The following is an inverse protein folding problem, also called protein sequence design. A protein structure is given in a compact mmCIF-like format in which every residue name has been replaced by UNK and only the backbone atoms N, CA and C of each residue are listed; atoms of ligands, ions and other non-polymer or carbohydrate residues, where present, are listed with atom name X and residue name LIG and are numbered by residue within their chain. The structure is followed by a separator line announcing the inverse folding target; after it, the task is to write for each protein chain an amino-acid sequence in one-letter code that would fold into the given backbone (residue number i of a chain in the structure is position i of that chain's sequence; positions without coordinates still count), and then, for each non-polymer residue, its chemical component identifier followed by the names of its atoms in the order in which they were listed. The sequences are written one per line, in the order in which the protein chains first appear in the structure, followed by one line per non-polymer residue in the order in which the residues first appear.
data_IF_554076059609
#
_entry.id   IF_554076059609
#
_cell.length_a   1.000
_cell.length_b   1.000
_cell.length_c   1.000
_cell.angle_alpha   90.00
_cell.angle_beta   90.00
_cell.angle_gamma   90.00
#
_symmetry.space_group_name_H-M   'P 1'
#
loop_
_entity.id
_entity.type
_entity.pdbx_description
1 polymer ?
#
# COMPACT_ATOMS: atom_id res chain seq x y z
N UNK A 1 33.95 26.94 3.21
CA UNK A 1 33.21 26.00 2.27
C UNK A 1 31.72 26.44 2.89
N UNK A 2 31.08 27.25 3.52
CA UNK A 2 29.96 28.35 3.39
C UNK A 2 29.53 28.50 2.44
N UNK A 3 30.33 28.73 1.26
CA UNK A 3 29.81 29.40 -0.22
C UNK A 3 29.09 27.91 -0.85
N UNK A 4 29.03 27.10 -0.97
CA UNK A 4 28.42 25.83 -1.61
C UNK A 4 27.36 25.73 -0.61
N UNK A 5 26.95 25.95 0.54
CA UNK A 5 25.65 25.74 1.10
C UNK A 5 25.23 27.03 0.66
N UNK A 6 25.49 27.88 0.47
CA UNK A 6 24.56 29.33 0.19
C UNK A 6 24.53 29.73 -0.57
N UNK A 7 25.02 29.10 -2.29
CA UNK A 7 25.45 29.00 -3.42
C UNK A 7 24.06 27.75 -3.75
N UNK A 8 23.61 26.40 -3.13
CA UNK A 8 22.72 25.34 -3.12
C UNK A 8 21.22 25.80 -2.53
N UNK A 9 21.29 26.86 -1.11
CA UNK A 9 20.17 27.10 -0.50
C UNK A 9 18.56 27.59 -1.62
N UNK A 10 18.98 28.05 -2.38
CA UNK A 10 17.97 28.57 -3.58
C UNK A 10 17.13 27.52 -4.05
N UNK A 11 18.17 26.93 -4.78
CA UNK A 11 17.83 26.13 -5.84
C UNK A 11 16.99 24.70 -5.06
N UNK A 12 17.79 24.29 -3.72
CA UNK A 12 17.38 23.30 -3.41
C UNK A 12 16.04 23.39 -2.57
N UNK A 13 15.33 24.53 -2.30
CA UNK A 13 14.26 24.80 -1.57
C UNK A 13 13.17 25.49 -1.78
N UNK A 14 13.67 25.55 -3.61
CA UNK A 14 12.51 26.12 -4.40
C UNK A 14 10.82 26.01 -4.50
N UNK A 15 10.89 24.74 -4.24
CA UNK A 15 9.20 24.29 -4.64
C UNK A 15 8.88 23.80 -3.01
N UNK A 16 9.49 23.86 -2.01
CA UNK A 16 9.13 23.95 -0.73
C UNK A 16 8.38 24.71 -0.58
N UNK A 17 8.08 25.88 -0.42
CA UNK A 17 6.64 26.71 0.38
C UNK A 17 5.73 25.97 -0.38
N UNK A 18 5.86 25.85 -2.05
CA UNK A 18 4.35 25.25 -2.53
C UNK A 18 3.93 23.64 -2.31
N UNK A 19 4.93 23.00 -1.56
CA UNK A 19 4.76 21.92 -1.08
C UNK A 19 4.53 21.85 0.27
N UNK A 20 4.86 23.19 1.22
CA UNK A 20 4.00 23.47 2.36
C UNK A 20 2.60 23.83 2.30
N UNK A 21 2.23 24.56 1.00
CA UNK A 21 1.03 25.12 0.73
C UNK A 21 -0.15 24.14 0.52
N UNK A 22 0.90 22.78 -0.35
CA UNK A 22 -0.24 22.06 -1.00
C UNK A 22 -0.49 20.80 -0.42
N UNK A 23 0.36 20.79 1.14
CA UNK A 23 0.12 19.74 2.09
C UNK A 23 -0.52 20.43 3.17
N UNK A 24 -0.09 21.80 3.04
CA UNK A 24 -1.40 22.54 4.14
C UNK A 24 -1.43 22.37 5.25
N UNK A 25 -2.57 21.58 5.46
CA UNK A 25 -3.22 21.11 6.73
C UNK A 25 -2.75 19.45 7.13
N UNK A 26 -2.12 19.10 6.50
CA UNK A 26 -1.63 17.43 6.29
C UNK A 26 0.13 17.81 7.04
N UNK A 27 0.51 18.97 7.34
CA UNK A 27 1.88 19.03 7.67
C UNK A 27 1.76 19.18 8.93
N UNK A 28 2.17 18.85 10.17
CA UNK A 28 3.09 19.47 11.60
C UNK A 28 2.91 20.98 11.07
N UNK A 29 2.04 21.81 11.78
CA UNK A 29 2.15 23.68 11.71
C UNK A 29 3.70 23.61 12.21
N UNK A 30 4.68 24.53 11.31
CA UNK A 30 5.43 24.97 12.02
C UNK A 30 5.38 26.32 13.15
N UNK A 31 6.28 26.34 13.66
CA UNK A 31 6.37 27.45 14.93
C UNK A 31 5.47 28.67 13.75
N UNK A 32 4.18 29.22 14.89
CA UNK A 32 4.02 30.50 14.05
C UNK A 32 4.91 31.45 13.95
N UNK A 33 5.85 31.90 14.48
CA UNK A 33 6.66 33.01 14.71
C UNK A 33 7.98 32.69 13.73
N UNK A 34 8.32 31.82 12.47
CA UNK A 34 9.24 31.52 11.94
C UNK A 34 8.36 32.31 10.46
N UNK A 35 8.91 33.19 9.84
CA UNK A 35 9.39 33.47 8.63
C UNK A 35 9.11 32.64 7.51
N UNK A 36 8.37 32.87 6.13
CA UNK A 36 8.41 32.09 5.32
C UNK A 36 10.01 31.48 4.72
N UNK A 37 10.65 32.33 4.99
CA UNK A 37 12.19 31.76 4.62
C UNK A 37 12.69 30.66 5.59
N UNK A 38 12.62 30.96 6.80
CA UNK A 38 12.97 29.70 7.69
C UNK A 38 11.90 28.62 7.99
N UNK A 39 10.73 28.43 7.16
CA UNK A 39 9.90 27.22 7.24
C UNK A 39 10.32 26.51 5.94
N UNK A 40 10.61 27.23 4.92
CA UNK A 40 10.98 27.19 3.52
C UNK A 40 12.50 25.90 3.55
N UNK A 41 13.33 26.68 4.34
CA UNK A 41 14.50 26.30 4.74
C UNK A 41 14.59 25.33 5.45
N UNK A 42 13.84 25.07 6.46
CA UNK A 42 13.77 24.10 7.35
C UNK A 42 12.89 22.80 7.14
N UNK A 43 11.92 23.42 6.42
CA UNK A 43 11.71 21.84 5.72
C UNK A 43 12.61 21.37 4.50
N UNK A 44 13.13 21.82 3.71
CA UNK A 44 13.91 21.63 3.36
C UNK A 44 15.10 20.44 3.72
N UNK A 45 15.57 21.07 4.94
CA UNK A 45 16.25 20.45 5.59
C UNK A 45 15.88 19.28 6.40
N UNK A 46 14.35 19.19 6.04
CA UNK A 46 13.68 17.95 6.79
C UNK A 46 13.39 17.02 5.67
N UNK A 47 13.43 17.32 4.40
CA UNK A 47 13.31 16.58 3.30
C UNK A 47 15.00 15.84 2.85
N UNK A 48 16.06 16.43 3.23
CA UNK A 48 17.36 15.78 2.96
C UNK A 48 17.58 14.96 4.03
N UNK A 49 16.54 15.29 5.11
CA UNK A 49 17.27 14.13 6.71
C UNK A 49 16.57 13.00 6.18
N UNK A 50 15.54 12.96 5.56
CA UNK A 50 15.12 11.56 5.32
C UNK A 50 15.85 11.10 4.08
N UNK A 51 16.26 11.33 3.12
CA UNK A 51 17.10 11.42 1.73
C UNK A 51 18.66 10.57 2.26
N UNK A 52 18.90 11.62 3.49
CA UNK A 52 20.45 11.20 4.43
C UNK A 52 20.01 9.87 5.21
N UNK A 53 18.82 9.47 5.44
CA UNK A 53 18.60 8.45 6.00
C UNK A 53 18.63 6.88 5.28
N UNK A 54 17.61 7.22 4.44
CA UNK A 54 17.80 6.53 3.09
C UNK A 54 18.89 5.83 2.64
N UNK A 55 20.23 6.44 2.73
CA UNK A 55 21.32 6.46 2.36
C UNK A 55 22.06 5.78 3.52
N UNK A 56 21.84 5.77 4.62
CA UNK A 56 22.42 5.36 6.10
C UNK A 56 23.17 6.07 6.33
N UNK A 57 23.38 7.31 5.93
CA UNK A 57 23.93 8.88 6.21
C UNK A 57 23.46 9.41 7.32
N UNK A 58 24.27 9.93 8.66
CA UNK A 58 23.61 10.92 9.65
C UNK A 58 23.97 12.13 9.44
N UNK A 59 23.29 13.32 9.89
CA UNK A 59 23.45 14.52 10.16
C UNK A 59 25.15 15.16 10.75
N UNK A 60 25.92 14.10 11.05
CA UNK A 60 26.70 13.98 12.05
C UNK A 60 28.02 13.91 11.13
N UNK A 61 27.60 13.11 10.10
CA UNK A 61 28.90 12.60 8.80
C UNK A 61 28.67 13.90 7.67
N UNK A 62 27.39 14.32 7.48
CA UNK A 62 26.86 14.87 6.15
C UNK A 62 27.16 16.80 6.62
N UNK A 63 27.68 17.09 8.26
CA UNK A 63 27.98 18.47 8.48
C UNK A 63 26.79 19.41 8.29
N UNK A 64 25.79 19.05 7.65
CA UNK A 64 24.95 20.32 7.67
C UNK A 64 24.14 20.77 9.24
N UNK A 65 23.43 21.83 9.13
CA UNK A 65 22.38 22.11 10.07
C UNK A 65 21.29 21.18 10.15
N UNK A 66 20.83 20.69 11.43
CA UNK A 66 19.94 19.50 11.24
C UNK A 66 18.58 20.76 11.29
N UNK A 67 17.54 20.05 10.80
CA UNK A 67 16.02 20.98 10.75
C UNK A 67 15.44 20.96 12.02
N UNK A 68 14.45 22.12 12.14
CA UNK A 68 14.37 22.24 14.02
C UNK A 68 13.15 21.81 14.21
N UNK A 69 12.56 21.60 13.04
CA UNK A 69 10.83 21.23 13.24
C UNK A 69 10.73 20.14 12.28
N UNK A 70 9.61 18.84 13.06
CA UNK A 70 9.47 17.93 12.31
C UNK A 70 8.05 18.15 11.54
N UNK A 71 8.35 17.70 10.20
CA UNK A 71 7.38 18.02 9.44
C UNK A 71 6.65 16.84 8.50
N UNK A 72 6.32 16.24 9.95
CA UNK A 72 5.66 15.02 9.48
C UNK A 72 4.47 15.04 8.69
N UNK A 73 4.19 14.53 7.81
CA UNK A 73 2.86 14.25 6.85
C UNK A 73 1.82 13.82 7.69
N UNK A 74 0.55 14.07 8.15
CA UNK A 74 -0.40 13.63 8.96
C UNK A 74 -1.29 12.93 8.03
N UNK A 75 -1.09 11.36 7.83
CA UNK A 75 -2.02 10.86 7.52
C UNK A 75 -3.36 10.81 7.62
N UNK A 76 -4.83 11.88 7.28
CA UNK A 76 -5.82 11.86 7.91
C UNK A 76 -6.39 10.97 7.40
N UNK A 77 -6.51 10.42 6.24
CA UNK A 77 -7.45 8.86 5.88
C UNK A 77 -6.85 7.98 7.18
N UNK A 78 -7.50 7.69 8.16
CA UNK A 78 -7.54 6.45 9.24
C UNK A 78 -7.41 5.22 8.86
N UNK A 79 -8.42 5.09 7.83
CA UNK A 79 -8.34 4.04 6.81
C UNK A 79 -6.80 3.73 6.36
N UNK A 80 -6.25 4.35 5.61
CA UNK A 80 -4.91 4.43 4.93
C UNK A 80 -3.57 4.42 6.33
N UNK A 81 -4.10 5.31 7.70
CA UNK A 81 -3.07 4.81 8.70
C UNK A 81 -3.15 3.86 9.04
N UNK A 82 -4.39 3.08 9.31
CA UNK A 82 -4.33 1.37 9.70
C UNK A 82 -3.53 0.74 9.00
N UNK A 83 -3.91 1.03 7.62
CA UNK A 83 -3.11 -0.33 6.28
C UNK A 83 -1.71 0.14 6.48
N UNK A 84 -0.94 1.39 6.88
CA UNK A 84 0.28 1.60 7.22
C UNK A 84 0.88 1.15 8.59
N UNK A 85 -0.22 1.08 9.41
CA UNK A 85 0.31 0.20 10.53
C UNK A 85 0.92 -0.70 10.89
N UNK A 86 2.03 -0.57 10.43
CA UNK A 86 3.23 -2.17 10.22
C UNK A 86 4.89 -1.84 10.91
N UNK A 87 5.22 -3.03 11.26
CA UNK A 87 6.59 -2.20 11.36
C UNK A 87 7.23 -2.64 10.18
N UNK A 88 8.02 -1.76 9.01
CA UNK A 88 8.21 -2.36 7.81
C UNK A 88 9.68 -3.41 8.05
N UNK A 89 10.51 -2.98 9.30
CA UNK A 89 11.60 -4.20 9.52
C UNK A 89 10.92 -5.21 9.66
N UNK A 90 10.24 -5.80 10.68
CA UNK A 90 9.62 -6.70 10.89
C UNK A 90 9.22 -7.40 9.56
N UNK A 91 8.28 -6.63 9.12
CA UNK A 91 7.77 -7.41 7.89
C UNK A 91 8.97 -7.73 6.94
N UNK A 92 9.90 -7.24 6.87
CA UNK A 92 10.94 -7.60 5.84
C UNK A 92 11.84 -8.78 6.37
N UNK A 93 11.71 -9.27 7.78
CA UNK A 93 12.35 -10.22 8.27
C UNK A 93 11.56 -11.37 7.75
N UNK A 94 9.95 -11.29 8.28
CA UNK A 94 8.86 -12.47 8.07
C UNK A 94 8.87 -12.81 6.68
N UNK A 95 9.27 -11.99 5.31
CA UNK A 95 9.31 -12.26 4.06
C UNK A 95 10.64 -12.71 3.79
N UNK A 96 11.60 -12.29 4.06
CA UNK A 96 12.64 -13.07 4.34
C UNK A 96 13.58 -14.06 4.62
N UNK A 97 12.58 -14.62 5.81
CA UNK A 97 12.46 -15.73 6.62
C UNK A 97 11.32 -16.70 5.51
N UNK A 98 10.21 -16.33 5.02
CA UNK A 98 9.10 -16.90 4.44
C UNK A 98 9.69 -17.57 3.05
N UNK A 99 10.16 -16.46 2.16
CA UNK A 99 11.32 -16.99 0.90
C UNK A 99 12.13 -18.11 1.28
N UNK A 100 12.67 -18.25 2.25
CA UNK A 100 13.57 -19.46 2.19
C UNK A 100 12.77 -20.58 2.53
N UNK A 101 11.72 -20.86 2.93
CA UNK A 101 10.83 -22.06 3.58
C UNK A 101 9.96 -22.65 2.30
N UNK A 102 9.98 -21.53 1.26
CA UNK A 102 9.37 -22.36 0.03
C UNK A 102 9.60 -23.19 -0.67
N UNK A 103 8.92 -24.26 -0.84
CA UNK A 103 9.06 -25.56 -2.04
C UNK A 103 8.95 -25.11 -3.30
N UNK A 104 9.74 -25.80 -4.43
CA UNK A 104 9.46 -25.60 -5.41
C UNK A 104 8.49 -24.59 -6.63
N UNK A 105 7.48 -25.77 -6.10
CA UNK A 105 6.38 -24.77 -6.31
C UNK A 105 5.98 -23.59 -6.03
N UNK A 106 6.01 -23.33 -4.91
CA UNK A 106 5.39 -22.59 -4.10
C UNK A 106 6.51 -21.35 -4.54
N UNK A 107 7.83 -21.03 -4.75
CA UNK A 107 9.41 -20.33 -5.27
C UNK A 107 8.32 -20.07 -6.59
N UNK A 108 8.04 -20.98 -7.65
CA UNK A 108 8.17 -20.53 -9.39
C UNK A 108 6.80 -20.23 -9.21
N UNK A 109 5.82 -20.24 -7.96
CA UNK A 109 4.47 -19.40 -8.43
C UNK A 109 4.53 -17.91 -7.98
N UNK A 110 5.45 -17.74 -6.90
CA UNK A 110 5.95 -16.53 -6.23
C UNK A 110 6.51 -15.35 -6.99
N UNK A 111 7.44 -16.46 -8.05
CA UNK A 111 8.62 -15.35 -8.73
C UNK A 111 7.62 -14.97 -9.70
N UNK A 112 6.47 -16.01 -10.34
CA UNK A 112 6.22 -15.75 -11.36
C UNK A 112 5.19 -14.27 -11.32
N UNK A 113 4.41 -14.10 -10.16
CA UNK A 113 3.38 -13.17 -9.83
C UNK A 113 3.93 -12.13 -9.17
N UNK A 114 5.66 -12.07 -8.73
CA UNK A 114 6.04 -10.98 -8.40
C UNK A 114 6.87 -10.54 -9.76
N UNK A 115 7.38 -11.13 -10.97
CA UNK A 115 8.00 -10.90 -12.44
C UNK A 115 7.07 -10.25 -12.98
N UNK A 116 5.20 -10.64 -12.84
CA UNK A 116 4.49 -9.96 -13.55
C UNK A 116 4.25 -8.88 -13.13
N UNK A 117 4.17 -8.35 -11.85
CA UNK A 117 3.99 -7.08 -11.12
C UNK A 117 4.85 -6.23 -11.02
N UNK A 118 6.24 -6.48 -10.91
CA UNK A 118 7.30 -5.56 -10.60
C UNK A 118 7.31 -5.15 -12.11
N UNK A 119 7.53 -5.63 -13.22
CA UNK A 119 7.80 -4.95 -14.05
C UNK A 119 6.06 -4.88 -14.97
N UNK A 120 4.71 -4.83 -14.62
CA UNK A 120 3.79 -3.86 -15.04
C UNK A 120 3.11 -4.38 -16.16
N UNK A 121 3.38 -6.46 -16.18
CA UNK A 121 2.79 -6.64 -17.54
C UNK A 121 1.67 -6.99 -16.68
N UNK A 122 1.11 -7.92 -18.20
CA UNK A 122 -0.90 -7.75 -17.75
C UNK A 122 -1.25 -8.85 -18.43
N UNK A 123 -2.47 -9.74 -18.30
CA UNK A 123 -2.95 -9.44 -17.12
C UNK A 123 -2.45 -9.60 -15.33
N UNK A 124 -2.67 -8.84 -14.45
CA UNK A 124 -1.86 -8.96 -13.29
C UNK A 124 -2.81 -9.77 -12.50
N UNK A 125 -3.98 -10.15 -12.57
CA UNK A 125 -4.85 -11.05 -11.41
C UNK A 125 -4.24 -12.48 -11.52
N UNK A 126 -4.13 -13.53 -10.92
CA UNK A 126 -3.84 -14.79 -10.58
C UNK A 126 -4.58 -15.45 -9.83
N UNK A 127 -4.81 -16.46 -9.92
CA UNK A 127 -5.73 -17.69 -9.38
C UNK A 127 -4.86 -18.82 -8.69
N UNK A 128 -4.43 -18.60 -7.68
CA UNK A 128 -3.59 -19.68 -6.96
C UNK A 128 -4.83 -20.67 -6.56
N UNK A 129 -4.53 -22.02 -7.33
CA UNK A 129 -5.42 -23.04 -7.33
C UNK A 129 -4.53 -23.94 -5.99
N UNK A 130 -4.89 -24.66 -4.82
CA UNK A 130 -4.56 -25.93 -4.55
C UNK A 130 -5.46 -26.24 -3.36
N UNK A 131 -5.28 -27.64 -2.81
CA UNK A 131 -5.73 -28.38 -1.53
C UNK A 131 -5.75 -27.69 -0.42
N UNK A 132 -6.71 -28.33 0.14
CA UNK A 132 -6.20 -27.81 2.00
C UNK A 132 -5.15 -28.02 2.02
N UNK A 133 -4.43 -27.45 3.06
CA UNK A 133 -3.26 -27.70 3.34
C UNK A 133 -1.95 -27.45 2.72
N UNK A 134 -2.28 -26.84 1.27
CA UNK A 134 -0.68 -26.96 0.86
C UNK A 134 -0.44 -25.57 0.65
N UNK A 135 -0.54 -24.97 2.13
CA UNK A 135 0.18 -23.97 1.92
C UNK A 135 -0.20 -22.16 0.99
N UNK A 136 -1.17 -22.60 0.73
CA UNK A 136 -2.01 -20.97 -0.17
C UNK A 136 -1.87 -20.11 0.54
N UNK A 137 -2.21 -19.84 2.48
CA UNK A 137 -1.97 -19.01 3.09
C UNK A 137 -0.70 -18.52 3.74
N UNK A 138 0.33 -19.34 3.63
CA UNK A 138 1.72 -18.86 3.65
C UNK A 138 2.20 -18.58 2.72
N UNK A 139 1.72 -19.08 1.45
CA UNK A 139 2.01 -18.07 0.01
C UNK A 139 1.55 -16.67 -0.05
N UNK A 140 0.71 -16.66 0.24
CA UNK A 140 -0.17 -14.83 0.15
C UNK A 140 0.59 -14.30 1.07
N UNK A 141 1.03 -14.66 2.30
CA UNK A 141 1.75 -13.77 3.43
C UNK A 141 2.95 -13.33 2.80
N UNK A 142 3.49 -13.96 2.18
CA UNK A 142 5.23 -13.53 1.42
C UNK A 142 5.20 -12.40 0.61
N UNK A 143 4.39 -12.26 -0.40
CA UNK A 143 4.09 -10.91 -1.12
C UNK A 143 3.44 -10.13 -0.20
N UNK A 144 2.31 -10.08 1.02
CA UNK A 144 2.17 -9.11 2.00
C UNK A 144 2.87 -8.65 2.34
N UNK A 145 3.85 -9.13 2.95
CA UNK A 145 5.01 -8.82 4.05
C UNK A 145 5.93 -8.27 3.00
N UNK A 146 6.20 -8.31 1.80
CA UNK A 146 7.18 -7.71 1.02
C UNK A 146 6.62 -6.70 0.97
N UNK A 147 5.66 -6.45 0.40
CA UNK A 147 5.26 -4.54 -0.07
C UNK A 147 4.90 -4.20 1.09
N UNK A 148 4.72 -4.34 2.47
CA UNK A 148 4.52 -3.75 3.92
C UNK A 148 5.92 -3.65 3.62
N UNK A 149 6.98 -4.17 3.79
CA UNK A 149 8.26 -3.51 4.30
C UNK A 149 8.88 -2.83 3.32
N UNK A 150 8.74 -2.38 1.98
CA UNK A 150 8.42 -1.25 0.97
C UNK A 150 7.37 0.05 1.35
N UNK A 151 6.70 -0.05 2.34
CA UNK A 151 5.64 1.13 2.88
C UNK A 151 4.85 0.99 2.04
N UNK A 152 4.20 0.13 1.24
CA UNK A 152 2.86 0.20 0.62
C UNK A 152 1.79 -1.06 0.98
N UNK A 153 0.71 -0.22 0.42
CA UNK A 153 -1.01 -0.68 0.83
C UNK A 153 -1.03 -2.50 0.22
N UNK A 154 -1.19 -3.23 0.96
CA UNK A 154 -1.95 -4.31 0.84
C UNK A 154 -3.05 -4.69 1.81
N UNK A 155 -4.34 -4.82 0.69
CA UNK A 155 -5.37 -5.32 1.15
C UNK A 155 -5.57 -6.81 1.03
N UNK A 156 -5.91 -7.58 2.02
CA UNK A 156 -6.01 -8.44 2.46
C UNK A 156 -7.42 -8.85 2.94
N UNK A 157 -8.23 -9.60 2.11
CA UNK A 157 -9.50 -10.14 1.89
C UNK A 157 -9.95 -11.16 1.92
N UNK A 158 -11.09 -11.82 2.92
CA UNK A 158 -12.01 -13.34 2.31
C UNK A 158 -13.34 -13.42 2.06
N UNK A 159 -13.97 -14.44 1.84
CA UNK A 159 -15.28 -14.60 1.37
C UNK A 159 -15.96 -14.67 3.12
N UNK A 160 -15.24 -15.28 4.13
CA UNK A 160 -15.82 -15.45 5.55
C UNK A 160 -15.14 -15.04 6.50
N UNK A 161 -15.50 -14.39 7.55
CA UNK A 161 -15.35 -13.99 8.79
C UNK A 161 -14.01 -14.85 9.34
N UNK A 162 -14.00 -15.77 9.13
CA UNK A 162 -12.86 -16.83 9.91
C UNK A 162 -12.00 -17.01 8.91
N UNK A 163 -11.94 -17.03 7.56
CA UNK A 163 -11.05 -17.20 6.73
C UNK A 163 -10.32 -15.87 6.87
N UNK A 164 -11.03 -14.57 6.73
CA UNK A 164 -10.08 -13.45 7.27
C UNK A 164 -9.18 -13.29 7.93
N UNK A 165 -9.70 -13.81 9.47
CA UNK A 165 -8.62 -13.66 10.40
C UNK A 165 -7.04 -14.46 9.96
N UNK A 166 -7.17 -15.27 9.31
CA UNK A 166 -5.84 -15.91 9.32
C UNK A 166 -5.25 -14.73 8.01
N UNK A 167 -5.38 -13.95 7.41
CA UNK A 167 -4.18 -13.09 6.31
C UNK A 167 -4.26 -11.91 7.82
N UNK A 168 -3.41 -11.27 7.45
CA UNK A 168 -2.91 -10.27 8.03
C UNK A 168 -3.19 -9.08 7.76
N UNK A 169 -4.74 -8.65 9.20
CA UNK A 169 -5.30 -7.38 9.11
C UNK A 169 -6.38 -7.51 7.60
N UNK A 170 -7.21 -9.02 8.34
CA UNK A 170 -8.04 -9.83 6.84
C UNK A 170 -9.61 -8.91 7.22
N UNK A 171 -9.75 -8.55 6.30
CA UNK A 171 -11.59 -8.64 6.79
C UNK A 171 -12.19 -8.82 5.46
N UNK A 172 -13.53 -9.02 5.77
CA UNK A 172 -14.60 -10.21 4.76
C UNK A 172 -14.75 -9.00 3.45
N UNK A 173 -14.79 -9.30 2.49
CA UNK A 173 -14.38 -8.93 0.69
C UNK A 173 -16.33 -7.75 1.21
N UNK A 174 -17.16 -8.35 1.56
CA UNK A 174 -18.37 -7.51 1.84
C UNK A 174 -17.92 -6.48 2.54
N UNK A 175 -17.24 -6.38 3.62
CA UNK A 175 -17.45 -5.07 4.39
C UNK A 175 -16.25 -4.02 3.81
N UNK A 176 -15.13 -4.69 2.88
CA UNK A 176 -14.04 -3.61 2.57
C UNK A 176 -14.87 -2.65 1.85
N UNK A 177 -15.56 -3.68 0.63
CA UNK A 177 -15.59 -3.51 -0.55
C UNK A 177 -17.21 -2.39 -0.44
N UNK A 178 -17.65 -2.50 -0.01
CA UNK A 178 -19.47 -2.29 0.25
C UNK A 178 -20.08 -2.73 -0.29
N UNK A 179 -20.08 -4.74 -0.62
CA UNK A 179 -20.48 -5.38 -1.90
C UNK A 179 -22.08 -5.42 -1.01
N UNK A 180 -23.31 -5.24 -1.28
CA UNK A 180 -24.56 -5.91 -1.33
C UNK A 180 -24.80 -7.44 -0.91
N UNK A 181 -25.74 -7.03 -0.18
CA UNK A 181 -26.15 -9.03 0.23
C UNK A 181 -26.81 -9.89 -0.75
N UNK A 182 -27.60 -9.01 -1.36
CA UNK A 182 -27.90 -9.54 -2.59
C UNK A 182 -27.46 -9.14 -3.70
N UNK A 183 -26.18 -9.67 -4.63
CA UNK A 183 -25.67 -8.85 -5.47
C UNK A 183 -26.14 -9.63 -6.45
N UNK A 184 -26.64 -9.19 -7.58
CA UNK A 184 -27.44 -9.05 -8.77
C UNK A 184 -26.37 -8.49 -9.87
N UNK A 185 -26.38 -9.00 -11.43
CA UNK A 185 -25.71 -8.40 -12.82
C UNK A 185 -25.64 -6.99 -12.68
N UNK A 186 -26.62 -6.39 -12.35
CA UNK A 186 -26.50 -4.95 -11.75
C UNK A 186 -26.03 -4.09 -10.45
N UNK A 187 -25.93 -5.13 -9.52
CA UNK A 187 -25.33 -4.72 -8.65
C UNK A 187 -24.17 -3.77 -8.49
N UNK A 188 -23.70 -2.71 -7.82
CA UNK A 188 -22.64 -1.91 -7.65
C UNK A 188 -22.12 -1.72 -6.27
N UNK A 189 -21.09 -1.96 -6.15
CA UNK A 189 -20.44 -1.19 -4.80
C UNK A 189 -20.23 0.18 -4.53
N UNK A 190 -20.96 0.62 -3.09
CA UNK A 190 -21.91 2.02 -3.19
C UNK A 190 -20.43 3.31 -2.49
N UNK A 191 -18.91 2.90 -3.39
CA UNK A 191 -18.19 3.54 -2.38
C UNK A 191 -17.98 4.98 -3.06
N UNK A 192 -18.15 6.34 -2.46
CA UNK A 192 -18.25 7.19 -3.21
C UNK A 192 -16.69 8.10 -3.09
N UNK A 193 -16.14 8.31 -4.76
CA UNK A 193 -15.28 9.07 -4.94
C UNK A 193 -14.15 9.30 -4.20
N UNK A 194 -14.93 10.38 -3.54
CA UNK A 194 -14.21 11.00 -2.24
C UNK A 194 -14.34 10.62 -1.09
N UNK A 195 -14.66 9.65 -0.80
CA UNK A 195 -14.60 8.85 0.46
C UNK A 195 -13.36 8.35 0.90
N UNK A 196 -13.04 8.32 2.11
CA UNK A 196 -11.54 7.70 2.78
C UNK A 196 -11.70 6.25 2.11
N UNK A 197 -12.34 5.43 1.71
CA UNK A 197 -12.20 4.40 1.69
C UNK A 197 -11.69 4.49 -0.41
N UNK A 198 -12.29 5.31 -0.47
CA UNK A 198 -11.82 5.45 -2.67
C UNK A 198 -10.32 5.74 -2.58
N UNK A 199 -9.90 6.50 -1.31
CA UNK A 199 -8.52 6.74 -1.69
C UNK A 199 -7.88 5.54 -0.92
N UNK A 200 -8.06 4.72 -0.43
CA UNK A 200 -7.42 3.49 0.01
C UNK A 200 -7.11 2.62 -0.94
N UNK A 201 -8.81 2.14 -1.52
CA UNK A 201 -8.34 1.58 -2.95
C UNK A 201 -7.66 2.25 -3.57
N UNK A 202 -7.33 3.46 -4.21
CA UNK A 202 -6.73 3.84 -5.10
C UNK A 202 -5.14 3.58 -5.12
N UNK A 203 -4.66 3.76 -3.70
CA UNK A 203 -3.41 3.50 -3.32
C UNK A 203 -2.92 2.08 -3.13
N UNK A 204 -3.68 1.10 -3.31
CA UNK A 204 -3.23 -0.24 -2.96
C UNK A 204 -2.22 -0.89 -4.12
N UNK A 205 -1.57 -1.69 -3.58
CA UNK A 205 -0.49 -1.96 -3.88
C UNK A 205 -0.62 -3.21 -4.65
N UNK A 206 -1.65 -4.34 -4.05
CA UNK A 206 -2.01 -5.10 -3.91
C UNK A 206 -2.94 -5.72 -3.20
N UNK A 207 -4.12 -6.71 -3.87
CA UNK A 207 -4.96 -7.51 -2.94
C UNK A 207 -5.28 -8.87 -3.17
N UNK A 208 -5.29 -9.21 -2.26
CA UNK A 208 -5.46 -10.72 -1.84
C UNK A 208 -6.82 -11.14 -1.29
N UNK A 209 -7.32 -12.08 -2.01
CA UNK A 209 -8.47 -12.24 -1.57
C UNK A 209 -8.72 -13.88 -1.37
N UNK A 210 -8.82 -14.75 -0.56
CA UNK A 210 -9.06 -15.63 0.08
C UNK A 210 -10.51 -16.55 -0.07
N UNK A 211 -10.56 -17.67 -0.13
CA UNK A 211 -12.00 -18.56 -0.58
C UNK A 211 -12.63 -17.86 -1.53
N UNK A 212 -11.65 -17.57 -2.40
CA UNK A 212 -12.81 -16.70 -3.39
C UNK A 212 -14.19 -17.84 -4.56
N UNK A 213 -13.71 -19.14 -3.94
CA UNK A 213 -14.61 -19.98 -4.62
C UNK A 213 -15.84 -20.18 -4.04
N UNK A 214 -16.26 -19.82 -2.57
CA UNK A 214 -17.25 -20.07 -1.73
C UNK A 214 -17.87 -18.17 -2.60
N UNK A 215 -17.41 -17.42 -3.34
CA UNK A 215 -18.37 -16.42 -3.56
C UNK A 215 -19.05 -16.12 -4.86
N UNK A 216 -20.25 -15.61 -5.11
CA UNK A 216 -20.92 -15.55 -6.21
C UNK A 216 -19.96 -14.46 -7.55
N UNK A 217 -20.22 -15.01 -8.63
CA UNK A 217 -19.58 -14.13 -9.53
C UNK A 217 -20.25 -12.46 -9.93
N UNK A 218 -21.48 -12.36 -8.81
CA UNK A 218 -21.74 -11.11 -9.27
C UNK A 218 -21.23 -10.25 -8.19
N UNK A 219 -20.64 -10.46 -6.90
CA UNK A 219 -19.77 -10.23 -5.92
C UNK A 219 -18.39 -9.46 -6.49
N UNK A 220 -17.38 -10.44 -7.18
CA UNK A 220 -16.56 -10.15 -8.32
C UNK A 220 -16.89 -9.09 -9.33
N UNK A 221 -18.02 -9.21 -9.98
CA UNK A 221 -18.34 -8.16 -10.87
C UNK A 221 -18.92 -6.78 -10.49
N UNK A 222 -19.04 -6.80 -9.18
CA UNK A 222 -19.40 -5.32 -8.28
C UNK A 222 -18.53 -4.46 -8.08
N UNK A 223 -17.26 -5.89 -7.27
CA UNK A 223 -15.81 -5.52 -7.09
C UNK A 223 -15.05 -5.13 -7.89
N UNK A 224 -14.98 -5.63 -9.50
CA UNK A 224 -14.21 -4.81 -10.64
C UNK A 224 -15.02 -3.47 -11.09
N UNK A 225 -16.16 -3.54 -11.63
CA UNK A 225 -16.74 -2.23 -11.19
C UNK A 225 -16.44 -1.14 -11.21
N UNK A 226 -16.62 -1.20 -9.44
CA UNK A 226 -16.53 -0.09 -8.64
C UNK A 226 -14.76 0.14 -8.81
N UNK A 227 -13.77 -0.62 -8.69
CA UNK A 227 -12.34 0.25 -9.10
C UNK A 227 -11.51 0.40 -10.33
N UNK A 228 -12.37 -0.37 -11.60
CA UNK A 228 -12.21 0.57 -12.53
C UNK A 228 -12.43 1.96 -12.71
N UNK A 229 -14.22 1.99 -12.18
CA UNK A 229 -14.57 3.51 -11.86
C UNK A 229 -13.66 4.28 -10.79
N UNK A 230 -13.23 3.92 -9.95
CA UNK A 230 -12.30 4.54 -8.99
C UNK A 230 -10.62 4.50 -9.30
N UNK A 231 -10.34 3.76 -9.98
CA UNK A 231 -8.82 3.86 -10.65
C UNK A 231 -9.09 4.33 -12.21
N UNK A 232 -9.91 4.52 -13.02
CA UNK A 232 -9.94 5.50 -13.95
C UNK A 232 -9.22 4.46 -14.93
N UNK A 233 -9.33 2.82 -14.83
CA UNK A 233 -8.91 2.36 -15.39
C UNK A 233 -9.62 1.40 -16.44
N UNK A 234 -9.70 0.75 -17.80
CA UNK A 234 -10.32 -0.39 -18.13
C UNK A 234 -9.73 -1.69 -17.97
N UNK A 235 -8.67 -1.74 -17.04
CA UNK A 235 -7.89 -3.04 -16.91
C UNK A 235 -8.87 -3.71 -15.68
N UNK A 236 -8.59 -4.93 -15.64
CA UNK A 236 -9.51 -5.83 -14.60
C UNK A 236 -9.23 -5.07 -13.14
N UNK A 237 -9.97 -4.77 -12.51
CA UNK A 237 -9.97 -4.38 -10.80
C UNK A 237 -9.11 -3.53 -10.67
N UNK A 238 -9.24 -2.27 -12.04
CA UNK A 238 -8.70 -1.11 -12.24
C UNK A 238 -7.51 -1.18 -12.35
N UNK A 239 -6.34 -2.15 -12.47
CA UNK A 239 -5.07 -2.15 -13.02
C UNK A 239 -4.36 -2.82 -11.44
N UNK A 240 -4.99 -2.51 -10.20
CA UNK A 240 -4.79 -3.29 -9.33
C UNK A 240 -4.46 -4.52 -9.54
N UNK A 241 -2.82 -5.19 -8.91
CA UNK A 241 -2.80 -6.57 -8.85
C UNK A 241 -3.84 -7.79 -8.26
N UNK A 242 -4.41 -8.35 -8.57
CA UNK A 242 -4.99 -8.85 -7.34
C UNK A 242 -4.81 -10.63 -7.55
N UNK A 243 -4.49 -10.89 -6.24
CA UNK A 243 -4.17 -12.46 -6.14
C UNK A 243 -5.24 -12.88 -5.64
N UNK A 244 -6.22 -13.62 -6.34
CA UNK A 244 -7.09 -14.51 -6.05
C UNK A 244 -7.13 -16.25 -5.52
N UNK A 245 -7.62 -16.77 -4.45
CA UNK A 245 -7.13 -17.93 -3.73
C UNK A 245 -7.71 -18.52 -3.52
N UNK A 246 -8.46 -19.72 -3.27
CA UNK A 246 -9.03 -20.62 -3.05
C UNK A 246 -8.96 -22.53 -3.39
N UNK A 247 -9.81 -23.66 -3.20
CA UNK A 247 -10.49 -24.57 -4.23
C UNK A 247 -11.35 -25.04 -4.52
N UNK A 248 -11.64 -24.98 -5.72
CA UNK A 248 -13.19 -25.53 -6.42
C UNK A 248 -13.22 -26.67 -5.83
N UNK A 249 -12.60 -27.62 -5.28
CA UNK A 249 -12.97 -28.99 -4.78
C UNK A 249 -13.23 -28.44 -3.21
N UNK A 250 -13.08 -27.25 -2.73
CA UNK A 250 -13.73 -27.08 -1.45
C UNK A 250 -15.15 -26.98 -1.37
N UNK A 251 -16.18 -27.98 -1.42
CA UNK A 251 -17.25 -27.69 -1.01
C UNK A 251 -17.58 -28.28 0.62
N UNK A 252 -18.52 -26.78 0.92
CA UNK A 252 -18.92 -26.49 2.31
C UNK A 252 -20.40 -27.19 2.50
#
# INVERSE_FOLDING_TARGET
MQCIRDHFREAFSEDCLYRISSLGRDLDAPPLEWSEEERRYDYALWLLGDVLHDLGLDWATARPVKYRHSWIVRERNALIAEALDFDQEVERQIFSNSVTMFLSGQRDTYDTIMHTINNGLKPNTFFLQGPAGTGKTFLYKTPCSQFRSEGKIVLCVASSGIAALLLPNGRTAHSLFKIPIACTDDSVCRIPAQSQLANLLRRTALIISDEVTMQSKHNFTAVDKVLRDLCDGNELFGGIPVLLGGDFAQIL
#
